data_IF_830477704452
#
_entry.id   IF_830477704452
#
_cell.length_a   1.000
_cell.length_b   1.000
_cell.length_c   1.000
_cell.angle_alpha   90.00
_cell.angle_beta   90.00
_cell.angle_gamma   90.00
#
_symmetry.space_group_name_H-M   'P 1'
#
loop_
_entity.id
_entity.type
_entity.pdbx_description
1 polymer ?
#
# COMPACT_ATOMS: atom_id res chain seq x y z
N UNK A 1 0.04 12.44 -17.25
CA UNK A 1 -1.27 11.55 -17.93
C UNK A 1 -1.55 10.23 -17.28
N UNK A 2 -0.20 9.40 -17.37
CA UNK A 2 0.08 7.58 -16.83
C UNK A 2 -0.27 7.75 -15.22
N UNK A 3 0.12 8.55 -14.84
CA UNK A 3 0.18 8.46 -13.19
C UNK A 3 -0.73 8.73 -12.65
N UNK A 4 -1.59 9.79 -13.11
CA UNK A 4 -2.77 9.78 -12.62
C UNK A 4 -4.00 8.86 -13.01
N UNK A 5 -3.58 8.43 -14.55
CA UNK A 5 -4.71 6.96 -14.91
C UNK A 5 -4.49 5.81 -13.99
N UNK A 6 -2.94 5.26 -13.62
CA UNK A 6 -2.84 4.46 -12.53
C UNK A 6 -3.29 4.61 -11.05
N UNK A 7 -3.39 5.88 -10.92
CA UNK A 7 -3.49 6.52 -9.46
C UNK A 7 -5.25 5.39 -9.44
N UNK A 8 -6.10 6.38 -10.51
CA UNK A 8 -7.42 6.30 -10.55
C UNK A 8 -7.92 4.70 -10.64
N UNK A 9 -6.93 4.37 -11.48
CA UNK A 9 -7.29 2.67 -11.55
C UNK A 9 -7.10 1.95 -10.03
N UNK A 10 -6.20 2.55 -9.29
CA UNK A 10 -6.34 1.85 -7.45
C UNK A 10 -7.43 2.21 -7.13
N UNK A 11 -7.79 4.00 -7.27
CA UNK A 11 -9.19 4.32 -6.73
C UNK A 11 -10.13 3.81 -7.16
N UNK A 12 -10.29 3.00 -8.19
CA UNK A 12 -11.45 2.20 -8.51
C UNK A 12 -11.67 1.05 -8.33
N UNK A 13 -10.91 0.45 -7.71
CA UNK A 13 -10.86 -0.88 -7.32
C UNK A 13 -11.30 -1.53 -6.01
N UNK A 14 -10.95 -0.14 -4.86
CA UNK A 14 -11.56 -0.38 -3.15
C UNK A 14 -12.15 0.68 -3.29
N UNK A 15 -13.64 0.34 -2.43
CA UNK A 15 -14.83 1.13 -2.93
C UNK A 15 -14.40 2.46 -1.34
N UNK A 16 -13.46 1.88 0.26
CA UNK A 16 -12.76 2.04 0.81
C UNK A 16 -11.66 2.94 0.36
N UNK A 17 -11.14 3.21 -0.58
CA UNK A 17 -10.19 4.24 -0.83
C UNK A 17 -10.93 5.55 -0.90
N UNK A 18 -12.12 5.70 -0.86
CA UNK A 18 -12.64 7.11 -0.77
C UNK A 18 -12.31 7.51 0.84
N UNK A 19 -12.60 6.32 1.68
CA UNK A 19 -12.27 7.52 2.54
C UNK A 19 -10.18 7.63 3.44
N UNK A 20 -9.69 7.82 2.18
CA UNK A 20 -8.31 7.52 2.05
C UNK A 20 -8.24 9.10 1.68
N UNK A 21 -8.77 9.17 0.64
CA UNK A 21 -8.84 10.64 -0.33
C UNK A 21 -9.91 11.63 0.46
N UNK A 22 -10.73 11.24 1.00
CA UNK A 22 -11.61 12.43 2.24
C UNK A 22 -10.48 12.47 3.43
N UNK A 23 -9.87 11.86 3.91
CA UNK A 23 -9.26 11.90 4.97
C UNK A 23 -7.49 11.76 4.58
N UNK A 24 -7.17 12.03 3.58
CA UNK A 24 -5.90 12.86 3.66
C UNK A 24 -5.08 12.81 4.79
N UNK A 25 -3.61 12.59 4.80
CA UNK A 25 -2.82 12.74 5.49
C UNK A 25 -2.02 14.10 5.74
N UNK A 26 -2.66 15.32 6.49
CA UNK A 26 -2.28 16.22 6.31
C UNK A 26 -1.37 17.63 7.04
N UNK A 27 -0.68 16.28 7.81
CA UNK A 27 0.21 16.57 9.01
C UNK A 27 -0.15 16.70 10.75
N UNK A 28 -1.53 16.85 10.61
CA UNK A 28 -2.17 17.15 12.01
C UNK A 28 -3.75 16.02 12.11
N UNK A 29 -3.53 15.20 11.44
CA UNK A 29 -4.05 13.84 11.50
C UNK A 29 -3.97 12.39 11.08
N UNK A 30 -2.07 12.71 11.98
CA UNK A 30 -2.26 10.78 11.55
C UNK A 30 -2.48 10.10 12.02
N UNK A 31 -3.16 9.83 13.51
CA UNK A 31 -3.74 8.89 13.83
C UNK A 31 -5.15 8.43 13.20
N UNK A 32 -5.71 9.07 12.80
CA UNK A 32 -7.20 9.19 12.50
C UNK A 32 -6.43 8.45 10.74
N UNK A 33 -5.36 8.79 9.88
CA UNK A 33 -5.16 8.70 8.75
C UNK A 33 -4.58 7.06 8.88
N UNK A 34 -3.75 7.31 9.97
CA UNK A 34 -3.41 5.60 10.02
C UNK A 34 -4.49 4.22 10.27
N UNK A 35 -5.21 4.89 10.85
CA UNK A 35 -6.37 3.95 11.15
C UNK A 35 -7.46 3.89 9.71
N UNK A 36 -7.66 4.52 8.94
CA UNK A 36 -8.31 4.67 8.15
C UNK A 36 -7.35 3.77 6.87
N UNK A 37 -6.00 3.70 6.89
CA UNK A 37 -4.99 3.38 5.85
C UNK A 37 -5.19 1.78 6.24
N UNK A 38 -5.16 1.21 7.81
CA UNK A 38 -5.03 -0.27 8.33
C UNK A 38 -6.44 -0.88 7.86
N UNK A 39 -7.22 0.13 7.97
CA UNK A 39 -8.74 -0.14 7.39
C UNK A 39 -8.82 -1.13 5.65
N UNK A 40 -8.22 -0.20 5.21
CA UNK A 40 -8.04 -0.48 3.54
C UNK A 40 -7.20 -1.22 3.26
N UNK A 41 -6.04 -1.49 4.05
CA UNK A 41 -4.84 -2.88 3.90
C UNK A 41 -5.58 -3.77 4.69
N UNK A 42 -6.27 -3.79 5.45
CA UNK A 42 -6.64 -5.28 6.06
C UNK A 42 -8.02 -5.80 5.39
N UNK A 43 -8.99 -5.15 4.70
CA UNK A 43 -9.74 -5.15 3.43
C UNK A 43 -8.79 -5.76 2.41
N UNK A 44 -7.98 -5.09 1.84
CA UNK A 44 -6.69 -5.93 0.55
C UNK A 44 -5.87 -6.94 1.06
N UNK A 45 -6.10 -7.59 2.34
CA UNK A 45 -5.07 -8.44 2.77
C UNK A 45 -3.86 -8.14 2.86
N UNK A 46 -2.89 -6.87 3.09
CA UNK A 46 -1.99 -6.59 2.58
C UNK A 46 -1.47 -6.11 4.39
N UNK A 47 -1.78 -5.93 5.09
CA UNK A 47 -1.85 -5.02 6.36
C UNK A 47 -0.27 -5.78 6.71
N UNK A 48 0.09 -7.23 6.15
CA UNK A 48 1.76 -7.80 6.80
C UNK A 48 2.43 -7.39 6.10
N UNK A 49 2.23 -6.82 4.57
CA UNK A 49 3.33 -5.57 4.18
C UNK A 49 4.00 -4.52 5.21
N UNK A 50 2.63 -3.57 6.15
CA UNK A 50 3.69 -2.90 6.99
C UNK A 50 3.89 -3.32 8.46
N UNK A 51 3.02 -4.14 8.54
CA UNK A 51 3.56 -4.97 10.09
C UNK A 51 4.66 -6.15 9.97
N UNK A 52 5.48 -6.37 9.06
CA UNK A 52 6.09 -7.54 8.97
C UNK A 52 7.44 -6.88 8.16
N UNK A 53 8.68 -8.12 8.59
CA UNK A 53 10.00 -7.30 8.04
C UNK A 53 9.91 -8.26 6.27
N UNK A 54 10.20 -7.42 5.55
CA UNK A 54 10.91 -8.01 4.37
C UNK A 54 10.52 -9.45 4.49
N UNK A 55 10.83 -10.94 3.69
CA UNK A 55 11.24 -11.78 3.71
C UNK A 55 12.56 -11.93 3.36
N UNK A 56 13.66 -12.32 4.25
CA UNK A 56 14.82 -12.84 4.04
C UNK A 56 14.81 -14.15 3.29
N UNK A 57 15.06 -13.76 2.43
CA UNK A 57 15.59 -15.44 1.70
C UNK A 57 16.85 -15.36 0.38
N UNK A 58 17.61 -16.21 1.35
CA UNK A 58 18.65 -16.54 -0.02
C UNK A 58 18.09 -16.81 -1.70
N UNK A 59 18.00 -16.19 -2.33
CA UNK A 59 17.22 -16.20 -3.32
C UNK A 59 17.59 -17.44 -4.39
N UNK A 60 19.36 -17.65 -4.40
CA UNK A 60 19.86 -18.37 -5.20
C UNK A 60 19.55 -19.93 -5.08
N UNK A 61 19.15 -20.30 -3.84
CA UNK A 61 19.00 -21.50 -3.26
C UNK A 61 17.07 -21.93 -2.97
N UNK A 62 16.54 -20.40 -3.53
CA UNK A 62 15.07 -20.62 -2.92
C UNK A 62 13.92 -21.88 -3.72
N UNK A 63 13.11 -22.65 -3.55
CA UNK A 63 12.16 -23.34 -4.08
C UNK A 63 11.21 -22.41 -4.86
N UNK A 64 10.20 -22.54 -6.05
CA UNK A 64 9.14 -22.09 -6.55
C UNK A 64 8.01 -21.53 -5.78
N UNK A 65 8.20 -22.17 -4.45
CA UNK A 65 6.81 -21.06 -3.61
C UNK A 65 7.50 -20.13 -3.02
N UNK A 66 8.90 -20.00 -2.43
CA UNK A 66 9.71 -18.95 -1.74
C UNK A 66 10.03 -17.81 -2.70
N UNK A 67 9.73 -18.58 -4.11
CA UNK A 67 9.98 -17.26 -4.98
C UNK A 67 8.68 -16.49 -5.16
N UNK A 68 7.82 -17.49 -6.07
CA UNK A 68 6.60 -17.01 -5.53
C UNK A 68 6.18 -16.26 -4.59
N UNK A 69 6.47 -16.32 -2.99
CA UNK A 69 6.14 -15.91 -2.31
C UNK A 69 7.05 -14.58 -2.23
N UNK A 70 8.20 -14.49 -2.84
CA UNK A 70 8.53 -12.84 -2.45
C UNK A 70 7.98 -12.07 -3.67
N UNK A 71 7.83 -12.28 -4.88
CA UNK A 71 7.32 -11.75 -5.81
C UNK A 71 6.14 -11.16 -5.20
N UNK A 72 5.26 -11.65 -4.96
CA UNK A 72 3.87 -11.34 -4.22
C UNK A 72 4.10 -10.39 -3.07
N UNK A 73 5.13 -10.74 -1.95
CA UNK A 73 5.66 -9.60 -1.35
C UNK A 73 5.86 -7.92 -2.22
N UNK A 74 6.69 -8.19 -3.07
CA UNK A 74 7.29 -7.05 -3.69
C UNK A 74 6.09 -6.78 -4.74
N UNK A 75 4.77 -6.78 -4.74
CA UNK A 75 3.99 -6.53 -5.74
C UNK A 75 3.27 -6.49 -4.78
N UNK A 76 2.78 -6.74 -3.65
CA UNK A 76 2.12 -6.31 -2.37
C UNK A 76 2.48 -4.81 -1.66
N UNK A 77 3.93 -4.87 -2.11
CA UNK A 77 4.94 -3.40 -0.88
C UNK A 77 4.60 -2.53 -2.06
N UNK A 78 5.19 -2.64 -3.50
CA UNK A 78 4.46 -1.28 -4.19
C UNK A 78 3.11 -0.74 -4.22
N UNK A 79 2.19 -1.78 -4.70
CA UNK A 79 0.29 -1.62 -4.28
C UNK A 79 0.56 -0.65 -2.95
N UNK A 80 0.68 -1.19 -1.70
CA UNK A 80 0.88 -0.68 -0.33
C UNK A 80 1.64 1.00 -0.10
N UNK A 81 3.20 0.94 -1.05
CA UNK A 81 3.28 2.38 -1.29
C UNK A 81 2.92 3.30 -1.91
N UNK A 82 2.06 2.92 -3.05
CA UNK A 82 1.19 3.68 -4.03
C UNK A 82 -0.40 4.00 -2.99
N UNK A 83 -0.62 3.07 -2.41
CA UNK A 83 -1.52 3.84 -1.21
C UNK A 83 -1.30 4.59 -0.92
N UNK A 84 0.01 4.62 0.28
CA UNK A 84 -0.22 5.42 1.11
C UNK A 84 0.66 6.86 0.69
N UNK A 85 1.10 6.88 -0.78
CA UNK A 85 1.37 8.35 -1.30
C UNK A 85 0.22 8.95 -1.81
N UNK A 86 -0.76 8.11 -2.64
CA UNK A 86 -2.32 9.15 -2.78
C UNK A 86 -3.10 9.27 -1.80
N UNK A 87 -3.14 8.66 -0.46
CA UNK A 87 -3.64 8.92 0.53
C UNK A 87 -2.85 10.33 1.80
N UNK A 88 -1.37 10.90 0.82
CA UNK A 88 -1.15 11.88 2.05
C UNK A 88 -1.30 13.18 1.08
N UNK A 89 -1.67 14.14 1.80
CA UNK A 89 -1.71 15.50 0.42
C UNK A 89 -0.28 15.96 0.02
N UNK A 90 -0.17 16.54 -1.50
CA UNK A 90 1.11 16.87 -1.94
C UNK A 90 2.18 17.78 -1.11
N UNK A 91 2.34 18.20 -0.37
CA UNK A 91 2.57 18.72 0.53
C UNK A 91 3.91 17.69 1.59
N UNK A 92 2.98 16.59 1.83
CA UNK A 92 4.08 15.41 2.32
C UNK A 92 4.36 14.30 1.22
N UNK A 93 4.46 14.11 0.07
CA UNK A 93 4.73 13.45 -0.80
C UNK A 93 6.16 13.38 -0.93
N UNK A 94 7.00 14.21 -0.82
CA UNK A 94 8.23 14.14 -1.06
C UNK A 94 9.14 13.16 -1.10
#
# INVERSE_FOLDING_TARGET
MLFLCYVDQIMSKNPLTVILEANKLNGNNYNDWLRNLKIVLDFESQTYVVDQSPPTFLLEDSNAKERMAFEKYHDDDRKVHSIILVSMTYELQK
#
